data_IF_448832202113
#
_entry.id   IF_448832202113
#
_cell.length_a   1.000
_cell.length_b   1.000
_cell.length_c   1.000
_cell.angle_alpha   90.00
_cell.angle_beta   90.00
_cell.angle_gamma   90.00
#
_symmetry.space_group_name_H-M   'P 1'
#
loop_
_entity.id
_entity.type
_entity.pdbx_description
1 polymer ?
#
# COMPACT_ATOMS: atom_id res chain seq x y z
N UNK A 1 30.25 -1.50 -4.05
CA UNK A 1 29.60 -1.50 -3.50
C UNK A 1 29.19 -1.78 -3.86
N UNK A 2 29.79 -1.44 -4.43
CA UNK A 2 28.76 -1.23 -3.90
C UNK A 2 28.24 -2.20 -4.02
N UNK A 3 28.56 -1.85 -4.18
CA UNK A 3 27.63 -1.47 -4.02
C UNK A 3 26.86 -1.60 -3.38
N UNK A 4 27.25 -1.56 -3.87
CA UNK A 4 26.43 -0.67 -3.34
C UNK A 4 25.80 -0.35 -3.42
N UNK A 5 26.28 -0.31 -3.50
CA UNK A 5 25.77 -0.23 -4.51
C UNK A 5 24.65 0.48 -4.59
N UNK A 6 24.95 0.15 -4.72
CA UNK A 6 24.33 0.27 -4.77
C UNK A 6 23.72 0.57 -4.59
N UNK A 7 23.62 0.65 -4.11
CA UNK A 7 22.34 0.62 -4.48
C UNK A 7 22.38 2.45 -4.22
N UNK A 8 22.93 2.83 -4.85
CA UNK A 8 23.22 3.58 -4.80
C UNK A 8 22.34 4.57 -5.33
N UNK A 9 22.12 5.02 -4.82
CA UNK A 9 20.41 4.93 -4.79
C UNK A 9 20.53 6.10 -5.85
N UNK A 10 19.98 5.34 -7.13
CA UNK A 10 19.26 6.10 -7.56
C UNK A 10 18.03 6.37 -7.49
N UNK A 11 17.28 7.58 -8.30
CA UNK A 11 15.97 8.05 -7.82
C UNK A 11 14.96 6.51 -7.86
N UNK A 12 15.13 6.12 -9.39
CA UNK A 12 14.16 4.63 -9.88
C UNK A 12 14.12 4.01 -8.38
N UNK A 13 15.33 3.90 -7.48
CA UNK A 13 15.86 2.21 -6.47
C UNK A 13 14.97 2.91 -5.57
N UNK A 14 14.63 3.99 -5.28
CA UNK A 14 14.00 4.89 -3.98
C UNK A 14 12.74 4.51 -4.62
N UNK A 15 11.79 4.98 -5.44
CA UNK A 15 10.74 4.14 -6.09
C UNK A 15 10.18 2.93 -5.47
N UNK A 16 11.20 2.37 -5.81
CA UNK A 16 10.83 0.73 -5.96
C UNK A 16 11.20 0.17 -4.49
N UNK A 17 11.67 0.80 -3.69
CA UNK A 17 11.59 0.70 -2.03
C UNK A 17 10.04 1.03 -1.57
N UNK A 18 9.90 2.03 -1.94
CA UNK A 18 8.33 2.67 -1.66
C UNK A 18 7.48 1.36 -2.51
N UNK A 19 7.38 1.11 -3.40
CA UNK A 19 6.25 0.32 -3.88
C UNK A 19 6.67 -0.73 -4.75
N UNK A 20 5.39 -1.97 -4.31
CA UNK A 20 6.02 -2.80 -4.81
C UNK A 20 5.87 -2.79 -6.88
N UNK A 21 6.50 -4.17 -7.35
CA UNK A 21 6.31 -3.42 -8.78
C UNK A 21 5.88 -4.67 -9.25
N UNK A 22 5.80 -5.79 -8.97
CA UNK A 22 4.85 -6.89 -9.45
C UNK A 22 3.66 -7.61 -8.92
N UNK A 23 2.58 -8.21 -9.55
CA UNK A 23 1.31 -8.30 -8.83
C UNK A 23 1.25 -9.42 -7.91
N UNK A 24 2.43 -9.98 -8.31
CA UNK A 24 2.65 -10.85 -6.93
C UNK A 24 3.77 -10.57 -5.36
N UNK A 25 4.47 -9.46 -6.14
CA UNK A 25 4.88 -8.46 -4.38
C UNK A 25 4.25 -7.88 -4.00
N UNK A 26 3.21 -6.92 -5.14
CA UNK A 26 1.85 -6.66 -4.33
C UNK A 26 1.13 -7.24 -3.47
N UNK A 27 0.94 -8.42 -3.52
CA UNK A 27 -0.03 -9.00 -3.13
C UNK A 27 0.58 -10.07 -1.40
N UNK A 28 1.86 -10.27 -1.76
CA UNK A 28 2.71 -10.17 -0.75
C UNK A 28 2.52 -9.01 0.28
N UNK A 29 3.01 -8.06 -0.28
CA UNK A 29 2.76 -6.59 0.45
C UNK A 29 1.41 -6.93 1.31
N UNK A 30 0.66 -6.91 0.46
CA UNK A 30 -0.86 -6.35 0.98
C UNK A 30 -0.94 -7.91 1.86
N UNK A 31 -0.80 -8.76 2.07
CA UNK A 31 -0.74 -9.76 2.91
C UNK A 31 -0.30 -9.89 4.12
N UNK A 32 1.24 -9.03 3.91
CA UNK A 32 2.28 -8.72 5.16
C UNK A 32 1.64 -7.93 6.13
N UNK A 33 1.03 -6.63 5.40
CA UNK A 33 0.32 -5.71 6.26
C UNK A 33 -0.88 -6.33 7.07
N UNK A 34 -1.92 -7.09 6.03
CA UNK A 34 -2.97 -7.73 6.92
C UNK A 34 -2.75 -8.75 8.11
N UNK A 35 -1.82 -9.84 8.09
CA UNK A 35 -1.23 -10.05 9.07
C UNK A 35 -0.50 -9.90 10.12
N UNK A 36 0.14 -8.69 9.91
CA UNK A 36 0.54 -7.56 10.44
C UNK A 36 -0.36 -7.10 11.95
N UNK A 37 -1.73 -6.69 10.70
CA UNK A 37 -2.24 -6.11 11.69
C UNK A 37 -3.57 -7.48 13.24
N UNK A 38 -3.43 -8.14 12.02
CA UNK A 38 -3.82 -9.62 13.16
C UNK A 38 -3.39 -9.41 13.93
N UNK A 39 -1.78 -10.13 14.03
CA UNK A 39 -1.11 -9.90 14.98
C UNK A 39 -1.00 -9.04 16.04
N UNK A 40 -1.06 -7.66 15.77
CA UNK A 40 -1.48 -6.56 16.35
C UNK A 40 -2.65 -6.67 17.26
N UNK A 41 -3.45 -7.01 17.06
CA UNK A 41 -4.45 -7.61 17.55
C UNK A 41 -4.60 -8.22 18.62
N UNK A 42 -4.18 -9.47 18.29
CA UNK A 42 -4.02 -10.35 18.86
C UNK A 42 -3.02 -10.04 19.91
N UNK A 43 -1.72 -9.10 20.06
CA UNK A 43 -0.96 -8.84 20.90
C UNK A 43 -2.09 -8.00 22.01
N UNK A 44 -2.74 -7.17 21.30
CA UNK A 44 -3.77 -6.13 22.43
C UNK A 44 -4.87 -7.22 23.11
N UNK A 45 -5.20 -8.25 22.67
CA UNK A 45 -6.20 -9.00 23.49
C UNK A 45 -5.26 -9.41 24.64
N UNK A 46 -3.84 -9.86 24.26
CA UNK A 46 -3.37 -10.85 25.39
C UNK A 46 -3.09 -9.39 26.14
N UNK A 47 -3.17 -8.44 26.05
CA UNK A 47 -2.84 -7.60 27.09
C UNK A 47 -1.56 -6.71 27.08
N UNK A 48 -0.93 -6.85 25.89
CA UNK A 48 0.71 -7.10 25.46
C UNK A 48 0.70 -5.63 25.20
N UNK A 49 -0.14 -4.82 24.37
CA UNK A 49 -0.04 -3.82 23.88
C UNK A 49 -1.56 -3.20 24.62
N UNK A 50 -1.32 -1.46 24.88
CA UNK A 50 -2.58 -0.91 25.11
C UNK A 50 -3.24 -0.33 24.18
N UNK A 51 -4.56 -0.02 24.47
CA UNK A 51 -5.75 0.41 23.19
C UNK A 51 -4.99 1.43 22.39
N UNK A 52 -4.61 2.83 22.88
CA UNK A 52 -4.17 3.90 22.51
C UNK A 52 -3.08 3.65 21.62
N UNK A 53 -1.89 2.51 21.82
CA UNK A 53 -0.42 1.89 20.82
C UNK A 53 -1.77 1.87 19.98
N UNK A 54 -2.43 0.17 20.31
CA UNK A 54 -3.58 -0.36 19.27
C UNK A 54 -3.45 0.59 17.93
N UNK A 55 -4.35 1.65 18.42
CA UNK A 55 -4.90 2.13 17.34
C UNK A 55 -4.35 3.33 17.01
N UNK A 56 -3.38 3.67 17.03
CA UNK A 56 -1.85 4.12 16.52
C UNK A 56 -1.39 3.49 15.34
N UNK A 57 -0.40 2.14 15.84
CA UNK A 57 -0.03 0.89 14.78
C UNK A 57 -1.34 0.65 13.69
N UNK A 58 -1.92 0.50 14.05
CA UNK A 58 -3.16 -0.07 13.48
C UNK A 58 -3.51 1.30 12.42
N UNK A 59 -3.72 2.28 12.37
CA UNK A 59 -3.83 3.66 11.38
C UNK A 59 -2.75 3.21 10.87
N UNK A 60 -1.51 2.84 11.13
CA UNK A 60 0.04 3.11 10.16
C UNK A 60 -0.39 2.29 9.53
N UNK A 61 -0.47 0.84 9.72
CA UNK A 61 -0.93 -0.55 8.76
C UNK A 61 -1.71 -0.26 8.33
N UNK A 62 -3.20 0.46 7.92
CA UNK A 62 -4.11 0.85 7.10
C UNK A 62 -4.02 1.71 6.17
N UNK A 63 -2.96 2.82 6.97
CA UNK A 63 -2.72 3.82 5.80
C UNK A 63 -1.41 3.28 4.28
N UNK A 64 -0.71 2.31 4.89
CA UNK A 64 0.02 1.82 4.32
C UNK A 64 -0.64 0.79 3.14
N UNK A 65 -1.33 -0.05 3.91
CA UNK A 65 -2.52 -0.75 2.64
C UNK A 65 -2.90 0.22 2.07
N UNK A 66 -3.62 1.00 2.35
CA UNK A 66 -4.45 2.26 1.16
C UNK A 66 -3.36 2.95 0.48
N UNK A 67 -2.14 3.16 0.84
CA UNK A 67 -1.16 3.53 -0.42
C UNK A 67 -0.53 2.75 -1.13
N UNK A 68 -0.44 1.43 -0.46
CA UNK A 68 -0.21 0.51 -1.94
C UNK A 68 -1.33 0.30 -2.83
N UNK A 69 -2.78 0.07 -2.53
CA UNK A 69 -3.79 -0.18 -3.35
C UNK A 69 -3.82 0.80 -4.20
N UNK A 70 -4.17 2.33 -3.86
CA UNK A 70 -4.42 3.55 -4.24
C UNK A 70 -3.47 3.46 -5.74
N UNK A 71 -2.08 3.54 -5.21
CA UNK A 71 -0.66 3.52 -5.97
C UNK A 71 -0.34 2.50 -6.80
N UNK A 72 -1.03 1.34 -6.87
CA UNK A 72 -1.25 0.11 -7.58
C UNK A 72 -2.15 0.73 -8.49
N UNK A 73 -3.64 0.75 -8.63
CA UNK A 73 -4.65 1.41 -9.43
C UNK A 73 -4.29 2.79 -9.90
N UNK A 74 -3.71 3.27 -9.96
CA UNK A 74 -3.28 4.41 -10.40
C UNK A 74 -2.47 3.81 -11.54
N UNK A 75 -1.31 3.17 -11.14
CA UNK A 75 -0.41 2.38 -11.88
C UNK A 75 -0.79 1.94 -13.13
N UNK A 76 -2.50 1.06 -12.57
CA UNK A 76 -2.57 0.29 -13.80
C UNK A 76 -3.55 0.83 -14.49
N UNK A 77 -4.41 2.05 -14.11
CA UNK A 77 -4.66 3.34 -14.76
C UNK A 77 -3.69 3.88 -15.95
N UNK A 78 -2.91 4.18 -15.38
CA UNK A 78 -1.95 4.70 -16.20
C UNK A 78 -1.30 3.79 -17.53
N UNK A 79 -1.10 2.44 -17.34
CA UNK A 79 -1.21 1.50 -18.68
C UNK A 79 -1.60 1.41 -19.19
N UNK A 80 -3.32 1.12 -18.90
CA UNK A 80 -4.38 0.96 -19.86
C UNK A 80 -4.68 2.62 -20.34
N UNK A 81 -3.83 3.54 -19.62
CA UNK A 81 -4.34 4.48 -20.82
C UNK A 81 -3.44 5.26 -21.92
N UNK A 82 -2.09 4.17 -21.85
CA UNK A 82 -1.13 4.42 -22.88
C UNK A 82 -1.18 2.98 -24.10
N UNK A 83 -2.01 1.78 -23.72
CA UNK A 83 -2.76 0.88 -24.08
C UNK A 83 -3.90 1.58 -25.19
N UNK A 84 -3.96 3.09 -24.70
CA UNK A 84 -5.41 3.22 -25.23
C UNK A 84 -6.45 2.55 -24.97
N UNK A 85 -6.69 1.84 -23.57
CA UNK A 85 -7.62 1.10 -23.02
C UNK A 85 -8.85 1.84 -22.05
N UNK A 86 -9.28 2.87 -22.63
CA UNK A 86 -9.90 3.73 -21.65
C UNK A 86 -10.57 4.01 -20.79
N UNK A 87 -11.37 2.77 -21.14
CA UNK A 87 -12.79 2.43 -20.41
C UNK A 87 -11.94 1.55 -19.22
N UNK A 88 -10.72 1.01 -19.11
CA UNK A 88 -10.26 0.29 -18.28
C UNK A 88 -10.07 1.39 -17.29
N UNK A 89 -8.85 2.04 -17.88
CA UNK A 89 -8.30 3.28 -17.05
C UNK A 89 -8.90 3.95 -16.26
N UNK A 90 -10.15 4.41 -16.52
CA UNK A 90 -11.23 4.80 -15.96
C UNK A 90 -11.31 4.13 -14.76
N UNK A 91 -11.41 2.82 -14.90
CA UNK A 91 -12.58 2.14 -13.91
C UNK A 91 -11.40 1.86 -12.57
N UNK A 92 -9.65 2.26 -13.43
CA UNK A 92 -8.83 1.96 -12.36
C UNK A 92 -8.65 3.34 -11.15
N UNK A 93 -9.17 4.02 -11.97
CA UNK A 93 -8.69 5.61 -11.34
C UNK A 93 -10.36 5.97 -10.66
N UNK A 94 -11.06 5.55 -10.92
CA UNK A 94 -12.65 5.79 -10.23
C UNK A 94 -12.38 4.34 -8.62
N UNK A 95 -11.95 3.35 -9.05
CA UNK A 95 -11.63 2.60 -8.22
C UNK A 95 -10.13 3.42 -6.65
N UNK A 96 -9.20 4.38 -7.28
CA UNK A 96 -8.72 4.28 -6.73
C UNK A 96 -9.51 5.96 -5.90
N UNK A 97 -9.79 6.43 -6.68
CA UNK A 97 -10.69 7.72 -6.03
C UNK A 97 -11.64 7.11 -4.85
N UNK A 98 -12.47 6.21 -5.09
CA UNK A 98 -13.00 5.65 -4.03
C UNK A 98 -12.59 5.06 -2.72
N UNK A 99 -11.32 4.74 -2.97
CA UNK A 99 -10.86 3.89 -1.84
C UNK A 99 -10.22 5.50 -1.10
N UNK A 100 -9.39 6.52 -1.73
CA UNK A 100 -9.30 7.54 -0.88
C UNK A 100 -10.71 7.96 -0.19
N UNK A 101 -11.61 8.16 -0.91
CA UNK A 101 -13.04 8.92 -0.25
C UNK A 101 -13.28 8.04 1.00
N UNK A 102 -13.20 6.57 0.73
CA UNK A 102 -13.54 5.94 2.31
C UNK A 102 -12.90 6.18 3.41
N UNK A 103 -11.72 6.52 2.86
CA UNK A 103 -10.27 6.52 3.83
C UNK A 103 -10.78 7.75 4.70
N UNK A 104 -10.82 9.39 4.19
CA UNK A 104 -11.43 10.71 4.42
C UNK A 104 -12.84 10.72 5.37
N UNK A 105 -13.48 9.93 5.25
CA UNK A 105 -14.90 9.91 6.15
C UNK A 105 -14.94 9.31 7.36
N UNK A 106 -15.41 10.32 8.35
CA UNK A 106 -15.06 10.53 9.65
C UNK A 106 -16.15 8.86 9.98
N UNK A 107 -15.53 8.67 11.18
CA UNK A 107 -15.93 7.39 11.67
C UNK A 107 -17.54 7.43 12.59
#
# INVERSE_FOLDING_TARGET
>A
SARIKSIEIEPDNANQFALPETDKMIIQYIQAVKKLRVMLRSERSKGKVDGSTYLEQDKILERLQLKVNVETLIRRGGGAQQTNMLGSARQYYEKAIAALEAQTQPD
#
